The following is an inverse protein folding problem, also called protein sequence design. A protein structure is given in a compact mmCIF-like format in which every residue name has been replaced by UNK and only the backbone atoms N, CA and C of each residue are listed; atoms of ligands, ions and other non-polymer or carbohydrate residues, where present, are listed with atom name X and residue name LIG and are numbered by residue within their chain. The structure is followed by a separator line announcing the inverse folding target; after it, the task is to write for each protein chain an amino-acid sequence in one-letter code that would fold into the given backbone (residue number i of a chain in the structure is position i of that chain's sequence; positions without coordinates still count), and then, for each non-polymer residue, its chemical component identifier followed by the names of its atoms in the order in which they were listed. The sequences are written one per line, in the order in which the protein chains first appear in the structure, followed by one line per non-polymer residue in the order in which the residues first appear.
data_IF_097397882981
#
_entry.id   IF_097397882981
#
_cell.length_a   1.000
_cell.length_b   1.000
_cell.length_c   1.000
_cell.angle_alpha   90.00
_cell.angle_beta   90.00
_cell.angle_gamma   90.00
#
_symmetry.space_group_name_H-M   'P 1'
#
loop_
_entity.id
_entity.type
_entity.pdbx_description
1 polymer ?
#
# COMPACT_ATOMS: atom_id res chain seq x y z
N UNK A 1 12.57 26.85 -21.76
CA UNK A 1 13.12 27.62 -22.46
C UNK A 1 14.17 28.55 -22.51
N UNK A 2 14.81 28.79 -20.87
CA UNK A 2 16.20 29.59 -21.00
C UNK A 2 17.19 28.30 -21.11
N UNK A 3 16.72 27.11 -20.98
CA UNK A 3 17.87 25.79 -21.15
C UNK A 3 18.23 26.01 -22.36
N UNK A 4 17.40 25.98 -23.37
CA UNK A 4 17.19 25.89 -24.39
C UNK A 4 18.47 26.85 -25.09
N UNK A 5 18.17 27.75 -24.94
CA UNK A 5 18.75 29.33 -25.17
C UNK A 5 20.31 29.05 -25.12
N UNK A 6 20.84 28.53 -23.59
CA UNK A 6 22.03 28.71 -23.15
C UNK A 6 22.98 27.35 -23.76
N UNK A 7 22.19 26.23 -23.85
CA UNK A 7 22.99 24.86 -24.93
C UNK A 7 23.10 24.73 -26.21
N UNK A 8 22.16 26.28 -26.57
CA UNK A 8 21.79 25.95 -28.35
C UNK A 8 23.43 25.99 -29.02
N UNK A 9 24.28 26.80 -28.90
CA UNK A 9 25.60 27.17 -29.47
C UNK A 9 26.76 26.06 -29.00
N UNK A 10 26.96 25.90 -27.58
CA UNK A 10 27.85 24.77 -27.48
C UNK A 10 27.40 23.51 -28.28
N UNK A 11 26.13 23.04 -27.95
CA UNK A 11 25.41 21.66 -28.91
C UNK A 11 25.88 22.33 -30.08
N UNK A 12 25.79 23.10 -31.04
CA UNK A 12 25.34 23.43 -32.59
C UNK A 12 27.43 23.23 -33.15
N UNK A 13 28.10 23.75 -32.22
CA UNK A 13 29.41 23.58 -31.97
C UNK A 13 30.13 22.33 -32.76
N UNK A 14 29.24 21.68 -31.81
CA UNK A 14 29.75 19.91 -31.30
C UNK A 14 29.33 18.95 -32.78
N UNK A 15 28.41 19.62 -32.92
CA UNK A 15 27.32 19.01 -33.93
C UNK A 15 27.81 19.28 -35.36
N UNK A 16 28.47 20.48 -36.15
CA UNK A 16 29.14 20.74 -37.20
C UNK A 16 30.42 20.36 -36.95
N UNK A 17 31.24 19.79 -36.08
CA UNK A 17 32.80 19.31 -35.80
C UNK A 17 32.10 17.59 -36.21
N UNK A 18 31.22 16.90 -35.41
CA UNK A 18 30.48 15.61 -35.87
C UNK A 18 30.34 15.06 -37.14
N UNK A 19 29.35 16.17 -37.44
CA UNK A 19 29.13 15.97 -38.80
C UNK A 19 28.71 17.55 -39.66
N UNK A 20 29.89 17.74 -40.55
CA UNK A 20 30.12 18.55 -40.98
C UNK A 20 29.00 19.01 -42.26
N UNK A 21 28.79 18.08 -43.43
CA UNK A 21 28.65 17.64 -44.55
C UNK A 21 27.30 16.98 -44.41
N UNK A 22 26.44 16.67 -43.27
CA UNK A 22 25.18 15.80 -43.24
C UNK A 22 23.88 16.36 -42.41
N UNK A 23 23.62 17.57 -43.03
CA UNK A 23 22.33 18.17 -42.31
C UNK A 23 21.16 17.03 -41.41
N UNK A 24 20.98 15.69 -42.06
CA UNK A 24 20.32 14.82 -41.56
C UNK A 24 20.76 14.11 -40.13
N UNK A 25 21.95 13.87 -40.42
CA UNK A 25 23.04 13.52 -39.25
C UNK A 25 22.99 14.63 -38.00
N UNK A 26 23.11 16.00 -38.45
CA UNK A 26 23.63 17.23 -37.58
C UNK A 26 22.00 17.00 -36.57
N UNK A 27 20.49 17.03 -37.22
CA UNK A 27 19.79 17.03 -36.63
C UNK A 27 19.55 15.92 -35.45
N UNK A 28 19.89 15.11 -35.94
CA UNK A 28 19.71 13.64 -34.54
C UNK A 28 20.61 13.76 -33.76
N UNK A 29 22.12 13.99 -34.50
CA UNK A 29 22.96 13.93 -33.53
C UNK A 29 23.01 15.41 -32.08
N UNK A 30 22.18 16.25 -33.33
CA UNK A 30 21.65 17.85 -32.00
C UNK A 30 20.45 17.18 -30.73
N UNK A 31 19.87 16.61 -31.74
CA UNK A 31 18.82 15.87 -30.18
C UNK A 31 19.47 15.03 -29.53
N UNK A 32 20.04 14.16 -29.90
CA UNK A 32 21.30 12.90 -28.97
C UNK A 32 21.69 13.73 -28.00
N UNK A 33 22.77 15.06 -28.05
CA UNK A 33 23.67 15.10 -27.15
C UNK A 33 22.63 16.66 -26.64
N UNK A 34 21.68 17.16 -26.88
CA UNK A 34 21.03 17.63 -26.18
C UNK A 34 19.96 16.99 -25.07
N UNK A 35 19.04 15.85 -25.43
CA UNK A 35 18.63 15.08 -24.08
C UNK A 35 20.01 14.34 -23.19
N UNK A 36 21.25 13.93 -23.80
CA UNK A 36 22.36 13.64 -22.79
C UNK A 36 22.50 14.53 -21.98
N UNK A 37 22.65 15.45 -22.54
CA UNK A 37 23.33 17.03 -21.27
C UNK A 37 21.85 17.22 -20.85
N UNK A 38 20.75 16.97 -21.01
CA UNK A 38 19.54 17.28 -20.49
C UNK A 38 19.61 16.52 -19.14
N UNK A 39 19.96 15.22 -19.18
CA UNK A 39 19.94 14.32 -18.38
C UNK A 39 20.89 14.00 -17.27
N UNK A 40 21.65 14.32 -18.07
CA UNK A 40 22.87 14.01 -17.06
C UNK A 40 23.08 15.98 -15.80
N UNK A 41 22.16 16.79 -16.45
CA UNK A 41 22.10 18.03 -15.65
C UNK A 41 20.74 17.68 -14.60
N UNK A 42 19.73 17.28 -14.86
CA UNK A 42 18.86 16.71 -13.93
C UNK A 42 19.25 15.61 -13.29
N UNK A 43 19.27 14.38 -13.48
CA UNK A 43 20.08 13.65 -12.83
C UNK A 43 20.58 13.93 -10.62
N UNK A 44 21.45 14.99 -11.04
CA UNK A 44 21.56 15.17 -9.42
C UNK A 44 20.72 15.68 -9.00
N UNK A 45 19.66 16.16 -9.57
CA UNK A 45 18.50 17.16 -8.98
C UNK A 45 17.38 16.11 -8.95
N UNK A 46 17.01 15.22 -9.15
CA UNK A 46 16.11 14.25 -9.28
C UNK A 46 15.55 14.21 -8.01
N UNK A 47 16.39 13.70 -6.68
CA UNK A 47 15.57 13.67 -5.54
C UNK A 47 15.23 14.80 -4.44
N UNK A 48 16.09 16.25 -5.57
CA UNK A 48 15.25 17.70 -4.94
C UNK A 48 13.80 18.01 -5.82
N UNK A 49 13.63 17.56 -6.80
CA UNK A 49 12.30 17.36 -7.44
C UNK A 49 11.86 16.63 -6.89
N UNK A 50 11.69 15.37 -6.87
CA UNK A 50 10.78 14.59 -5.73
C UNK A 50 10.32 15.36 -4.81
N UNK A 51 11.46 15.84 -3.40
CA UNK A 51 10.82 16.38 -2.47
C UNK A 51 10.34 17.71 -2.72
N UNK A 52 9.94 18.55 -3.48
CA UNK A 52 9.83 19.45 -4.58
C UNK A 52 7.80 19.36 -5.02
N UNK A 53 7.79 17.73 -5.03
CA UNK A 53 6.95 17.11 -5.84
C UNK A 53 6.10 16.67 -5.00
N UNK A 54 6.49 16.39 -3.63
CA UNK A 54 5.89 15.93 -2.64
C UNK A 54 5.58 16.86 -1.94
N UNK A 55 6.06 17.96 -1.83
CA UNK A 55 5.84 19.55 -0.91
C UNK A 55 4.56 19.95 -1.53
N UNK A 56 4.67 20.38 -3.01
CA UNK A 56 3.86 20.76 -3.64
C UNK A 56 2.51 20.19 -3.95
N UNK A 57 2.35 18.64 -3.76
CA UNK A 57 1.22 17.94 -4.07
C UNK A 57 1.17 17.31 -2.83
N UNK A 58 1.09 17.07 -1.83
CA UNK A 58 0.96 16.49 -0.76
C UNK A 58 0.00 15.02 -0.53
N UNK A 59 0.15 14.16 -1.50
CA UNK A 59 -0.39 12.55 -1.41
C UNK A 59 -0.28 11.96 -0.48
N UNK A 60 -0.71 11.25 -0.27
CA UNK A 60 -0.82 10.63 0.63
C UNK A 60 0.47 9.13 0.04
N UNK A 61 1.34 9.35 0.13
CA UNK A 61 2.27 8.30 -0.41
C UNK A 61 2.59 6.66 0.09
N UNK A 62 2.01 6.84 1.76
CA UNK A 62 1.59 5.74 2.64
C UNK A 62 0.08 5.12 1.82
N UNK A 63 -0.48 5.90 1.30
CA UNK A 63 -1.88 5.03 0.54
C UNK A 63 -1.36 3.96 -1.12
N UNK A 64 -0.39 5.11 -1.14
CA UNK A 64 0.16 3.86 -2.69
C UNK A 64 0.90 2.68 -2.26
N UNK A 65 1.73 2.77 -1.49
CA UNK A 65 2.19 1.26 -0.64
C UNK A 65 1.46 0.35 0.62
N UNK A 66 0.12 1.23 0.60
CA UNK A 66 -0.47 0.35 1.36
C UNK A 66 -1.58 -0.99 0.95
N UNK A 67 -1.52 -0.35 -0.87
CA UNK A 67 -2.57 -0.83 -1.30
C UNK A 67 -1.78 -2.61 -1.67
N UNK A 68 -3.29 -3.56 -2.75
CA UNK A 68 -2.86 -4.41 -2.87
C UNK A 68 -1.77 -4.85 -3.08
N UNK A 69 -0.69 -5.95 -2.76
CA UNK A 69 0.56 -6.41 -3.40
C UNK A 69 0.78 -7.22 -4.57
N UNK A 70 -0.17 -8.10 -4.26
CA UNK A 70 0.19 -9.60 -5.31
C UNK A 70 -1.08 -9.49 -6.21
N UNK A 71 -1.71 -8.41 -6.49
CA UNK A 71 -3.31 -8.39 -7.00
C UNK A 71 -2.83 -8.03 -8.52
N UNK A 72 -2.49 -8.63 -9.95
CA UNK A 72 -2.48 -8.15 -11.35
C UNK A 72 -3.49 -8.46 -12.23
N UNK A 73 -4.25 -7.67 -12.87
CA UNK A 73 -5.74 -7.92 -13.74
C UNK A 73 -4.96 -9.17 -14.74
N UNK A 74 -3.94 -8.86 -15.13
CA UNK A 74 -3.29 -9.51 -16.37
C UNK A 74 -3.18 -11.48 -16.11
N UNK A 75 -3.45 -11.17 -15.09
CA UNK A 75 -3.56 -12.90 -14.12
C UNK A 75 -4.62 -13.39 -14.34
N UNK A 76 -5.52 -12.84 -14.35
CA UNK A 76 -7.32 -13.29 -14.04
C UNK A 76 -7.62 -14.38 -15.55
N UNK A 77 -6.70 -14.17 -16.63
CA UNK A 77 -6.93 -15.11 -17.50
C UNK A 77 -6.44 -16.31 -17.18
N UNK A 78 -5.73 -16.48 -16.69
CA UNK A 78 -5.41 -17.71 -15.65
C UNK A 78 -5.63 -17.82 -13.88
N UNK A 79 -6.68 -18.32 -14.22
CA UNK A 79 -7.71 -18.47 -12.57
C UNK A 79 -6.94 -19.36 -11.68
N UNK A 80 -6.51 -20.48 -11.69
CA UNK A 80 -5.70 -21.12 -10.66
C UNK A 80 -4.04 -20.43 -10.20
N UNK A 81 -3.90 -19.32 -11.16
CA UNK A 81 -2.37 -18.79 -10.72
C UNK A 81 -3.20 -17.50 -10.32
N UNK A 82 -4.22 -16.99 -10.07
CA UNK A 82 -4.76 -15.71 -9.62
C UNK A 82 -5.30 -16.08 -8.39
N UNK A 83 -6.16 -17.32 -7.97
CA UNK A 83 -6.99 -17.51 -6.90
C UNK A 83 -5.00 -17.73 -6.14
N UNK A 84 -3.99 -18.24 -6.48
CA UNK A 84 -2.51 -18.06 -5.49
C UNK A 84 -2.64 -17.27 -4.71
N UNK A 85 -2.74 -15.86 -6.24
CA UNK A 85 -2.06 -14.30 -5.64
C UNK A 85 -3.23 -14.36 -4.85
N UNK A 86 -4.45 -14.33 -4.58
CA UNK A 86 -5.49 -13.81 -3.87
C UNK A 86 -5.44 -13.78 -2.64
N UNK A 87 -5.34 -15.26 -2.61
CA UNK A 87 -4.61 -16.09 -1.49
C UNK A 87 -3.95 -15.92 -0.64
N UNK A 88 -2.79 -15.40 -0.96
CA UNK A 88 -1.45 -14.68 -0.35
C UNK A 88 -1.96 -13.41 -0.16
N UNK A 89 -2.45 -12.61 -0.82
CA UNK A 89 -3.19 -11.10 -0.56
C UNK A 89 -4.02 -11.43 0.88
N UNK A 90 -4.91 -12.60 1.06
CA UNK A 90 -6.34 -12.27 1.54
C UNK A 90 -5.09 -12.76 3.26
N UNK A 91 -4.18 -13.66 3.38
CA UNK A 91 -3.01 -13.62 4.47
C UNK A 91 -2.59 -12.85 4.62
N UNK A 92 -1.79 -12.11 4.25
CA UNK A 92 -1.29 -10.68 3.92
C UNK A 92 -1.90 -9.97 5.33
N UNK A 93 -3.29 -9.73 4.50
CA UNK A 93 -4.25 -8.74 5.09
C UNK A 93 -4.88 -9.35 6.82
N UNK A 94 -5.10 -10.67 6.53
CA UNK A 94 -5.14 -11.08 7.99
C UNK A 94 -3.82 -10.77 8.93
N UNK A 95 -2.67 -11.19 8.38
CA UNK A 95 -1.52 -10.46 9.22
C UNK A 95 -1.67 -9.04 9.75
N UNK A 96 -1.68 -8.07 8.74
CA UNK A 96 -2.08 -6.79 9.13
C UNK A 96 -2.79 -6.64 10.12
N UNK A 97 -4.17 -6.95 10.05
CA UNK A 97 -5.31 -7.17 11.07
C UNK A 97 -4.89 -7.84 12.67
N UNK A 98 -3.96 -8.82 12.36
CA UNK A 98 -3.46 -8.84 13.77
C UNK A 98 -2.45 -8.74 14.30
N UNK A 99 -1.93 -7.66 13.86
CA UNK A 99 -0.86 -6.23 14.12
C UNK A 99 -1.33 -5.72 14.45
N UNK A 100 -2.46 -5.20 13.79
CA UNK A 100 -3.36 -4.08 14.76
C UNK A 100 -4.16 -4.08 15.88
N UNK A 101 -4.16 -5.57 15.64
CA UNK A 101 -5.24 -6.09 17.34
C UNK A 101 -4.29 -5.87 18.73
N UNK A 102 -3.01 -6.24 18.13
CA UNK A 102 -2.04 -6.40 18.96
C UNK A 102 -2.00 -4.70 19.29
N UNK A 103 -1.68 -3.77 18.84
CA UNK A 103 -1.55 -2.01 19.00
C UNK A 103 -2.84 -1.40 19.21
N UNK A 104 -3.60 -2.26 18.85
CA UNK A 104 -5.03 -1.42 19.78
C UNK A 104 -5.33 -2.06 21.18
N UNK A 105 -4.62 -3.63 21.73
CA UNK A 105 -4.69 -3.51 22.88
C UNK A 105 -3.76 -3.11 24.09
N UNK A 106 -2.58 -2.81 22.86
CA UNK A 106 -1.22 -1.92 23.88
C UNK A 106 -1.60 -0.48 23.64
N UNK A 107 -2.41 0.24 23.07
CA UNK A 107 -2.94 1.48 23.22
C UNK A 107 -3.64 2.03 24.20
N UNK A 108 -4.28 0.32 24.55
CA UNK A 108 -5.75 0.77 25.37
C UNK A 108 -5.03 0.81 26.66
N UNK A 109 -4.04 -0.33 26.91
CA UNK A 109 -3.44 -0.85 28.35
C UNK A 109 -2.21 0.39 28.68
N UNK A 110 -1.87 1.05 27.87
CA UNK A 110 -0.67 2.29 27.84
C UNK A 110 -0.84 3.37 27.51
N UNK A 111 -2.52 3.34 27.62
CA UNK A 111 -3.06 4.66 27.22
C UNK A 111 -2.04 5.92 26.30
N UNK A 112 -1.78 5.49 25.14
CA UNK A 112 -0.96 5.88 24.18
C UNK A 112 -1.64 6.40 22.99
N UNK A 113 -1.92 7.25 22.67
CA UNK A 113 -2.58 8.24 22.01
C UNK A 113 -1.83 8.10 20.77
N UNK A 114 -0.66 8.02 20.33
CA UNK A 114 -0.03 8.05 19.29
C UNK A 114 -0.43 6.30 18.80
N UNK A 115 0.06 5.50 19.63
CA UNK A 115 -0.47 3.99 19.49
C UNK A 115 -1.94 4.19 18.61
N UNK A 116 -3.05 4.79 19.27
CA UNK A 116 -4.39 4.80 19.03
C UNK A 116 -4.30 5.41 17.81
N UNK A 117 -3.85 6.40 17.43
CA UNK A 117 -3.92 7.15 15.68
C UNK A 117 -3.55 6.04 14.48
N UNK A 118 -2.31 5.62 15.32
CA UNK A 118 -1.18 4.14 14.22
C UNK A 118 -2.83 3.39 14.18
N UNK A 119 -3.93 2.40 15.14
CA UNK A 119 -4.75 1.80 14.80
C UNK A 119 -5.90 2.46 13.67
N UNK A 120 -5.70 3.32 13.91
CA UNK A 120 -6.92 4.04 13.16
C UNK A 120 -6.34 4.43 11.79
N UNK A 121 -4.99 4.59 11.25
CA UNK A 121 -4.81 4.66 9.97
C UNK A 121 -4.32 3.39 9.66
N UNK A 122 -4.18 2.25 10.28
CA UNK A 122 -4.23 1.14 9.60
C UNK A 122 -5.21 0.76 9.48
N UNK A 123 -6.46 0.67 9.95
CA UNK A 123 -7.89 0.40 9.91
C UNK A 123 -8.03 1.58 7.98
N UNK A 124 -7.71 1.77 7.79
CA UNK A 124 -7.78 2.38 6.13
C UNK A 124 -7.29 1.93 5.36
N UNK A 125 -6.51 1.45 5.79
CA UNK A 125 -5.37 0.16 4.62
C UNK A 125 -6.38 -0.96 5.02
N UNK A 126 -6.47 -1.40 5.70
CA UNK A 126 -7.38 -2.86 5.52
C UNK A 126 -8.68 -2.66 4.73
N UNK A 127 -9.26 -1.38 4.83
CA UNK A 127 -10.51 -1.23 4.47
C UNK A 127 -10.50 -1.26 2.99
N UNK A 128 -9.63 -0.63 2.33
CA UNK A 128 -8.67 -0.63 1.13
C UNK A 128 -8.80 -2.07 1.28
N UNK A 129 -7.64 -2.43 1.53
CA UNK A 129 -7.42 -4.31 1.26
C UNK A 129 -8.71 -5.22 0.45
N UNK A 130 -9.90 -4.49 2.00
CA UNK A 130 -10.61 -5.83 1.59
C UNK A 130 -11.80 -5.37 0.18
N UNK A 131 -11.63 -4.19 -0.06
CA UNK A 131 -12.13 -3.45 -1.34
C UNK A 131 -11.59 -3.70 -2.43
N UNK A 132 -10.33 -3.69 -2.53
CA UNK A 132 -9.31 -4.08 -3.53
C UNK A 132 -9.29 -5.45 -4.14
N UNK A 133 -9.26 -6.45 -3.03
CA UNK A 133 -9.35 -8.13 -3.00
C UNK A 133 -11.04 -8.22 -3.27
N UNK A 134 -11.46 -7.81 -2.63
CA UNK A 134 -13.65 -8.22 -3.26
C UNK A 134 -13.52 -7.73 -4.08
N UNK A 135 -13.06 -6.69 -5.23
CA UNK A 135 -12.96 -6.51 -6.74
C UNK A 135 -12.49 -7.20 -7.62
N UNK A 136 -11.54 -7.69 -7.57
CA UNK A 136 -10.73 -8.44 -8.20
C UNK A 136 -11.30 -10.33 -7.84
N UNK A 137 -11.68 -10.76 -6.75
CA UNK A 137 -13.03 -11.73 -6.74
C UNK A 137 -13.68 -11.61 -7.65
N UNK A 138 -14.46 -10.46 -7.43
CA UNK A 138 -15.87 -10.33 -8.68
C UNK A 138 -15.75 -10.43 -9.76
N UNK A 139 -13.92 -9.96 -10.47
CA UNK A 139 -13.70 -10.23 -11.65
C UNK A 139 -13.37 -11.04 -12.19
N UNK A 140 -12.61 -12.49 -11.10
CA UNK A 140 -12.34 -13.23 -11.14
C UNK A 140 -13.21 -14.16 -11.72
N UNK A 141 -14.38 -13.83 -10.52
CA UNK A 141 -15.59 -14.72 -10.93
C UNK A 141 -16.59 -14.94 -12.56
N UNK A 142 -16.12 -13.64 -12.63
CA UNK A 142 -16.58 -14.08 -14.91
C UNK A 142 -15.48 -14.26 -15.42
N UNK A 143 -14.61 -15.00 -15.12
CA UNK A 143 -13.87 -15.66 -15.77
C UNK A 143 -14.00 -17.24 -15.87
N UNK A 144 -13.73 -17.88 -17.15
CA UNK A 144 -14.28 -19.61 -17.39
C UNK A 144 -13.41 -20.62 -16.03
N UNK A 145 -14.00 -20.52 -15.36
CA UNK A 145 -14.07 -21.14 -13.82
C UNK A 145 -14.23 -22.16 -13.78
N UNK A 146 -13.97 -23.69 -13.03
CA UNK A 146 -14.15 -24.82 -12.75
C UNK A 146 -15.40 -24.65 -11.43
N UNK A 147 -16.15 -25.49 -11.26
CA UNK A 147 -17.13 -25.47 -10.20
C UNK A 147 -16.42 -25.04 -8.91
N UNK A 148 -15.06 -26.06 -8.57
CA UNK A 148 -14.33 -26.44 -7.18
C UNK A 148 -13.26 -24.59 -6.94
N UNK A 149 -13.10 -24.02 -8.61
CA UNK A 149 -12.48 -22.52 -8.30
C UNK A 149 -13.74 -21.37 -7.94
N UNK A 150 -14.96 -21.66 -8.58
CA UNK A 150 -16.18 -20.87 -8.39
C UNK A 150 -16.38 -20.97 -6.42
N UNK A 151 -16.75 -22.68 -6.01
CA UNK A 151 -16.46 -22.54 -4.60
C UNK A 151 -15.32 -21.65 -4.27
N UNK A 152 -14.24 -21.90 -4.31
CA UNK A 152 -13.20 -21.35 -3.57
C UNK A 152 -13.03 -19.08 -3.82
N UNK A 153 -13.71 -19.24 -4.71
CA UNK A 153 -13.58 -17.16 -5.16
C UNK A 153 -14.95 -17.12 -3.74
N UNK A 154 -15.86 -18.37 -3.88
CA UNK A 154 -17.01 -17.60 -2.53
C UNK A 154 -16.47 -17.57 -1.39
N UNK A 155 -16.29 -18.41 -0.75
CA UNK A 155 -15.04 -18.68 -0.19
C UNK A 155 -14.21 -17.89 0.52
N UNK A 156 -13.66 -17.02 -0.36
CA UNK A 156 -12.51 -15.95 -0.19
C UNK A 156 -12.95 -14.48 0.22
N UNK A 157 -14.48 -14.69 -0.84
CA UNK A 157 -15.20 -13.17 -0.54
C UNK A 157 -15.75 -13.21 0.83
N UNK A 158 -16.26 -14.35 1.48
CA UNK A 158 -16.37 -13.89 2.98
C UNK A 158 -15.47 -14.19 3.91
N UNK A 159 -14.52 -15.11 3.65
CA UNK A 159 -12.79 -14.80 4.45
C UNK A 159 -12.53 -13.31 4.44
N UNK A 160 -12.62 -12.97 3.19
CA UNK A 160 -12.35 -11.07 3.24
C UNK A 160 -13.09 -10.32 3.95
N UNK A 161 -14.00 -10.31 3.88
CA UNK A 161 -15.08 -9.99 5.02
C UNK A 161 -14.71 -9.93 6.57
N UNK A 162 -15.29 -11.33 6.79
CA UNK A 162 -14.69 -11.67 8.15
C UNK A 162 -13.67 -11.05 8.78
N UNK A 163 -12.15 -10.89 8.14
CA UNK A 163 -10.61 -10.68 8.57
C UNK A 163 -11.04 -9.16 8.44
N UNK A 164 -11.57 -8.23 7.45
CA UNK A 164 -12.04 -6.81 7.99
C UNK A 164 -12.57 -6.40 9.37
N UNK A 165 -14.00 -7.15 9.33
CA UNK A 165 -14.66 -7.37 10.77
C UNK A 165 -13.80 -7.69 12.38
N UNK A 166 -13.07 -8.41 11.85
CA UNK A 166 -11.97 -8.54 12.84
C UNK A 166 -11.36 -7.13 12.96
N UNK A 167 -10.93 -6.69 12.45
CA UNK A 167 -9.98 -5.28 11.79
C UNK A 167 -10.93 -3.88 12.31
N UNK A 168 -12.26 -4.16 12.54
CA UNK A 168 -13.01 -3.51 12.78
C UNK A 168 -12.92 -3.54 14.46
N UNK A 169 -12.76 -4.64 14.96
CA UNK A 169 -12.63 -5.04 16.67
C UNK A 169 -11.57 -4.07 17.29
N UNK A 170 -10.45 -4.22 16.17
CA UNK A 170 -9.28 -3.25 16.38
C UNK A 170 -8.97 -1.73 16.85
N UNK A 171 -10.28 -1.39 15.50
CA UNK A 171 -10.74 0.20 16.16
C UNK A 171 -11.41 0.34 16.68
N UNK A 172 -12.43 -0.38 17.44
CA UNK A 172 -13.37 -0.20 18.44
C UNK A 172 -13.03 -0.11 19.57
N UNK A 173 -11.75 -0.81 19.90
CA UNK A 173 -10.71 -1.31 21.31
C UNK A 173 -9.86 0.25 21.01
N UNK A 174 -9.31 0.76 20.20
CA UNK A 174 -8.41 2.27 20.09
C UNK A 174 -9.81 3.46 20.00
N UNK A 175 -10.87 3.45 19.81
CA UNK A 175 -11.87 4.38 20.23
C UNK A 175 -12.28 4.39 21.67
N UNK A 176 -12.18 2.89 21.97
CA UNK A 176 -12.09 3.16 24.07
C UNK A 176 -10.71 3.11 24.43
N UNK A 177 -9.69 3.32 23.92
CA UNK A 177 -8.69 3.66 24.43
C UNK A 177 -8.80 5.05 24.18
N UNK A 178 -8.88 5.70 23.82
CA UNK A 178 -9.17 7.40 23.32
C UNK A 178 -10.12 7.86 24.29
N UNK A 179 -11.51 7.09 24.22
CA UNK A 179 -12.30 7.51 25.55
C UNK A 179 -11.29 7.56 27.01
N UNK A 180 -10.49 6.66 27.19
CA UNK A 180 -10.19 6.36 28.41
C UNK A 180 -9.32 7.16 28.68
N UNK A 181 -8.42 7.64 27.53
CA UNK A 181 -7.29 8.64 27.88
C UNK A 181 -8.07 9.87 27.67
N UNK A 182 -9.07 10.22 27.40
CA UNK A 182 -10.01 11.56 27.50
C UNK A 182 -10.45 11.98 28.92
N UNK A 183 -11.49 10.91 28.98
CA UNK A 183 -12.19 10.60 30.14
C UNK A 183 -11.39 10.43 31.33
N UNK A 184 -9.52 9.96 31.81
CA UNK A 184 -8.81 9.87 32.48
C UNK A 184 -9.53 8.87 32.96
N UNK A 185 -9.99 7.64 32.89
CA UNK A 185 -10.26 6.18 33.26
C UNK A 185 -9.53 5.81 34.01
N UNK A 186 -10.00 5.13 34.97
CA UNK A 186 -8.47 3.92 36.01
C UNK A 186 -9.36 2.75 35.76
N UNK A 187 -8.91 1.51 35.57
CA UNK A 187 -9.46 0.41 35.96
C UNK A 187 -8.42 -0.42 36.98
N UNK A 188 -9.15 -1.14 37.40
CA UNK A 188 -8.80 -1.98 38.22
C UNK A 188 -7.60 -3.10 37.70
N UNK A 189 -6.44 -3.59 38.25
CA UNK A 189 -5.50 -4.34 37.74
C UNK A 189 -6.16 -5.79 37.61
N UNK A 190 -7.27 -5.89 38.28
CA UNK A 190 -8.10 -7.42 37.66
C UNK A 190 -8.90 -7.39 36.53
N UNK A 191 -9.28 -6.09 36.46
CA UNK A 191 -9.82 -5.53 35.05
C UNK A 191 -9.28 -5.73 33.84
N UNK A 192 -7.77 -5.54 33.95
CA UNK A 192 -7.04 -5.18 32.98
C UNK A 192 -6.64 -6.65 32.95
N UNK A 193 -6.49 -7.76 33.62
CA UNK A 193 -6.19 -8.98 33.70
C UNK A 193 -6.81 -9.80 33.12
N UNK A 194 -8.53 -9.77 33.68
CA UNK A 194 -9.16 -9.87 32.79
C UNK A 194 -9.60 -9.72 30.94
N UNK A 195 -9.12 -8.74 30.71
CA UNK A 195 -8.97 -8.38 29.97
C UNK A 195 -7.92 -8.40 28.76
N UNK A 196 -6.69 -8.91 29.05
CA UNK A 196 -5.26 -9.40 28.84
C UNK A 196 -6.21 -11.00 28.22
N UNK A 197 -6.68 -11.44 29.50
CA UNK A 197 -7.25 -13.08 29.32
C UNK A 197 -8.01 -13.49 28.65
N UNK A 198 -9.04 -12.18 27.80
CA UNK A 198 -10.04 -12.64 26.87
C UNK A 198 -9.46 -12.20 25.58
N UNK A 199 -9.14 -11.46 25.28
CA UNK A 199 -7.89 -10.88 24.43
C UNK A 199 -6.99 -11.44 24.13
N UNK A 200 -6.19 -12.26 24.44
CA UNK A 200 -5.03 -13.34 24.51
C UNK A 200 -5.71 -14.38 23.56
N UNK A 201 -6.96 -15.28 24.50
CA UNK A 201 -7.59 -16.27 23.74
C UNK A 201 -8.29 -15.79 22.26
N UNK A 202 -8.61 -14.48 22.13
CA UNK A 202 -9.54 -13.81 20.84
C UNK A 202 -8.33 -13.83 19.82
N UNK A 203 -6.92 -13.07 20.34
CA UNK A 203 -6.43 -13.41 19.34
C UNK A 203 -4.66 -14.72 18.79
N UNK A 204 -5.60 -15.69 19.68
CA UNK A 204 -4.88 -17.21 19.41
C UNK A 204 -5.60 -17.24 18.57
N UNK A 205 -6.97 -17.70 18.71
CA UNK A 205 -7.90 -18.21 17.50
C UNK A 205 -7.82 -17.57 15.87
N UNK A 206 -7.84 -16.20 16.44
CA UNK A 206 -7.78 -15.47 15.41
C UNK A 206 -6.28 -15.83 14.23
N UNK A 207 -4.84 -16.28 15.09
CA UNK A 207 -3.68 -16.60 14.35
C UNK A 207 -3.60 -18.30 13.70
N UNK A 208 -4.66 -18.62 14.66
CA UNK A 208 -5.01 -19.99 14.23
C UNK A 208 -5.68 -20.23 12.89
N UNK A 209 -6.82 -18.98 12.72
CA UNK A 209 -7.14 -19.41 11.79
C UNK A 209 -7.03 -18.75 10.21
N UNK A 210 -5.84 -18.04 10.18
CA UNK A 210 -5.14 -17.20 9.23
C UNK A 210 -3.87 -18.24 8.95
N UNK A 211 -3.89 -19.32 9.56
CA UNK A 211 -2.56 -20.08 9.46
C UNK A 211 -3.28 -21.39 8.48
N UNK A 212 -4.71 -21.55 8.86
CA UNK A 212 -5.63 -23.20 8.45
C UNK A 212 -5.80 -22.81 6.76
#
# INVERSE_FOLDING_TARGET
IIFMTILRKPVEAIVLRISPNDIQRQIANAHTLFNIINVAIQLPFAGLLVKAANKLVPGDDEEETAGVKYLDQRIIETPSIALGQVTKEVIRMGKIVEQNLVTSSKAFKNKDEKMTSEVFSQEKVINRMERDITEYLVELSNAPLTDDQHTHVNVLINVVSDIERVGDHADNIAELAQSVIDERLLFSDGAIEEFDNIFGKSLEVFQKAIES
#
